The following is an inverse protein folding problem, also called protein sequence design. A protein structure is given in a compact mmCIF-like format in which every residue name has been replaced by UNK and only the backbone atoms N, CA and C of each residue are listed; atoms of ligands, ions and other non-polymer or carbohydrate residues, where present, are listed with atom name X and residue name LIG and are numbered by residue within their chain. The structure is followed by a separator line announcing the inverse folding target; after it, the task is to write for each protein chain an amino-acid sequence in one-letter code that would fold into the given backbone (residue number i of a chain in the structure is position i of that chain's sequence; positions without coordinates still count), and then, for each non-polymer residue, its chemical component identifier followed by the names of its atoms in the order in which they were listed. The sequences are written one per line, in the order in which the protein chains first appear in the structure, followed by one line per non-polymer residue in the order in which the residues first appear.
data_IF_118364599479
#
_entry.id   IF_118364599479
#
_cell.length_a   1.000
_cell.length_b   1.000
_cell.length_c   1.000
_cell.angle_alpha   90.00
_cell.angle_beta   90.00
_cell.angle_gamma   90.00
#
_symmetry.space_group_name_H-M   'P 1'
#
loop_
_entity.id
_entity.type
_entity.pdbx_description
1 polymer ?
#
# COMPACT_ATOMS: atom_id res chain seq x y z
N UNK A 1 1.32 5.79 -27.13
CA UNK A 1 1.62 5.46 -26.43
C UNK A 1 -0.36 4.73 -25.86
N UNK A 2 -0.54 3.54 -25.41
CA UNK A 2 -1.71 3.44 -25.49
C UNK A 2 -2.10 2.38 -24.20
N UNK A 3 -3.44 2.27 -23.68
CA UNK A 3 -3.55 1.97 -22.55
C UNK A 3 -3.67 0.22 -22.85
N UNK A 4 -3.35 -0.59 -21.58
CA UNK A 4 -3.05 -2.58 -21.82
C UNK A 4 -4.11 -2.54 -21.25
N UNK A 5 -4.49 -2.41 -20.05
CA UNK A 5 -4.99 -3.10 -18.76
C UNK A 5 -5.26 -1.74 -17.76
N UNK A 6 -6.21 -1.88 -16.87
CA UNK A 6 -6.99 -0.82 -15.66
C UNK A 6 -6.41 -2.11 -14.66
N UNK A 7 -5.97 -1.69 -13.38
CA UNK A 7 -5.48 -2.13 -12.53
C UNK A 7 -5.93 -1.25 -11.18
N UNK A 8 -5.92 -2.22 -10.07
CA UNK A 8 -6.13 -1.83 -8.59
C UNK A 8 -4.50 -1.71 -8.48
N UNK A 9 -4.19 -1.09 -7.24
CA UNK A 9 -2.89 -0.95 -6.10
C UNK A 9 -3.16 -1.66 -4.55
N UNK A 10 -2.74 -3.06 -4.80
CA UNK A 10 -2.96 -3.45 -3.26
C UNK A 10 -2.15 -3.34 -2.13
N UNK A 11 -2.66 -3.22 -1.06
CA UNK A 11 -1.59 -3.00 0.37
C UNK A 11 -1.25 -4.01 1.02
N UNK A 12 -0.78 -5.12 0.66
CA UNK A 12 -0.41 -6.19 1.19
C UNK A 12 0.80 -5.88 2.20
N UNK A 13 0.32 -6.28 3.49
CA UNK A 13 1.47 -6.57 4.72
C UNK A 13 1.43 -7.80 5.38
N UNK A 14 3.01 -7.94 6.09
CA UNK A 14 3.18 -8.92 7.27
C UNK A 14 2.61 -8.55 8.53
N UNK A 15 1.76 -8.77 9.30
CA UNK A 15 1.31 -8.85 10.61
C UNK A 15 0.29 -9.65 11.25
N UNK A 16 0.94 -10.80 11.96
CA UNK A 16 -0.06 -11.66 11.94
C UNK A 16 -1.00 -11.46 12.91
N UNK A 17 -2.02 -11.51 12.98
CA UNK A 17 -3.29 -11.99 13.56
C UNK A 17 -4.70 -11.80 12.87
N UNK A 18 -5.55 -11.92 13.39
CA UNK A 18 -7.02 -12.86 13.03
C UNK A 18 -8.13 -11.83 12.76
N UNK A 19 -7.84 -10.27 13.12
CA UNK A 19 -8.95 -9.56 13.06
C UNK A 19 -8.66 -8.89 11.54
N UNK A 20 -9.44 -8.64 10.36
CA UNK A 20 -9.09 -8.06 9.24
C UNK A 20 -8.81 -6.69 9.20
N UNK A 21 -7.73 -6.47 8.92
CA UNK A 21 -7.08 -4.81 8.56
C UNK A 21 -8.27 -4.15 7.23
N UNK A 22 -8.62 -3.03 7.59
CA UNK A 22 -9.58 -2.35 7.26
C UNK A 22 -9.05 -0.86 7.15
N UNK A 23 -8.01 -0.25 6.11
CA UNK A 23 -7.56 1.08 6.24
C UNK A 23 -8.30 1.79 5.37
N UNK A 24 -8.61 3.20 6.80
CA UNK A 24 -9.65 4.57 6.06
C UNK A 24 -8.71 4.88 5.63
N UNK A 25 -8.49 5.78 4.41
CA UNK A 25 -8.16 6.51 3.81
C UNK A 25 -6.88 7.59 4.24
N UNK A 26 -7.44 8.05 5.60
CA UNK A 26 -6.45 8.82 6.57
C UNK A 26 -5.24 7.96 7.25
N UNK A 27 -6.13 6.72 7.76
CA UNK A 27 -5.21 5.83 7.93
C UNK A 27 -3.78 5.89 6.73
N UNK A 28 -4.11 5.48 5.68
CA UNK A 28 -3.27 4.58 4.80
C UNK A 28 -2.08 6.03 4.63
N UNK A 29 -2.61 7.07 4.42
CA UNK A 29 -1.70 8.13 4.50
C UNK A 29 -1.02 8.51 5.42
N UNK A 30 -1.53 8.47 6.99
CA UNK A 30 -0.68 8.70 7.97
C UNK A 30 0.42 7.33 7.85
N UNK A 31 0.49 6.11 7.42
CA UNK A 31 1.19 4.92 7.32
C UNK A 31 2.08 5.50 6.45
N UNK A 32 1.92 5.69 5.35
CA UNK A 32 3.15 6.05 4.19
C UNK A 32 4.09 7.50 4.45
N UNK A 33 3.00 8.13 4.98
CA UNK A 33 3.79 9.20 5.38
C UNK A 33 4.90 9.21 6.43
N UNK A 34 4.40 8.27 7.46
CA UNK A 34 5.30 7.87 8.69
C UNK A 34 4.47 8.62 9.93
N UNK A 35 3.33 9.35 9.73
CA UNK A 35 2.40 9.61 10.47
C UNK A 35 1.64 8.59 11.98
N UNK A 36 1.68 7.36 11.04
CA UNK A 36 1.26 6.14 11.93
C UNK A 36 2.36 5.48 11.94
N UNK A 37 3.16 4.98 12.99
CA UNK A 37 4.13 4.56 12.96
C UNK A 37 3.96 2.85 13.65
N UNK A 38 3.15 2.55 14.88
CA UNK A 38 2.38 1.45 15.43
C UNK A 38 1.31 0.99 14.97
N UNK A 39 1.58 -0.46 14.33
CA UNK A 39 -0.37 -1.26 14.38
C UNK A 39 -1.31 -0.69 15.46
N UNK A 40 -0.68 -0.34 16.63
CA UNK A 40 -2.21 -0.36 17.79
C UNK A 40 -2.82 1.10 17.09
N UNK A 41 -1.77 2.00 16.26
CA UNK A 41 -2.66 3.29 15.88
C UNK A 41 -3.42 2.87 14.31
N UNK A 42 -3.83 1.84 13.86
CA UNK A 42 -4.73 1.38 13.13
C UNK A 42 -5.82 0.59 14.00
N UNK A 43 -7.25 1.55 13.75
CA UNK A 43 -8.43 1.15 14.36
C UNK A 43 -8.80 0.22 14.26
N UNK A 44 -9.38 -0.93 14.96
CA UNK A 44 -9.46 -2.61 14.35
C UNK A 44 -8.74 -3.42 13.88
N UNK A 45 -7.54 -3.19 13.55
CA UNK A 45 -6.20 -3.79 13.66
C UNK A 45 -6.45 -5.22 14.51
N UNK A 46 -6.15 -4.81 15.69
CA UNK A 46 -6.06 -6.23 16.78
C UNK A 46 -4.56 -6.42 16.71
N UNK A 47 -3.84 -5.64 16.26
CA UNK A 47 -2.28 -5.54 16.05
C UNK A 47 -1.65 -4.28 16.69
N UNK A 48 -0.47 -4.80 17.62
CA UNK A 48 0.56 -3.82 17.93
C UNK A 48 2.20 -4.03 17.63
N UNK A 49 2.78 -2.90 17.58
CA UNK A 49 4.06 -2.94 17.19
C UNK A 49 4.53 -2.47 16.07
N UNK A 50 5.35 -1.98 15.65
CA UNK A 50 6.33 -1.18 14.79
C UNK A 50 5.81 -1.14 13.32
N UNK A 51 5.12 -0.36 12.40
CA UNK A 51 4.99 -0.73 11.17
C UNK A 51 6.25 -0.23 10.21
N UNK A 52 6.85 -0.76 9.24
CA UNK A 52 7.99 -0.60 8.94
C UNK A 52 7.40 -0.75 7.50
N UNK A 53 7.23 0.44 6.32
CA UNK A 53 6.73 0.66 4.98
C UNK A 53 8.15 -0.05 4.04
N UNK A 54 7.64 -0.96 2.90
CA UNK A 54 8.72 -1.45 2.10
C UNK A 54 8.14 -0.53 0.84
N UNK A 55 9.25 -0.13 -0.01
CA UNK A 55 9.01 0.57 -1.13
C UNK A 55 9.94 0.17 -2.20
N UNK A 56 9.51 0.88 -3.44
CA UNK A 56 10.67 0.44 -4.89
C UNK A 56 11.74 1.42 -4.71
N UNK A 57 13.11 0.86 -5.00
CA UNK A 57 13.80 1.69 -4.92
C UNK A 57 13.76 2.60 -6.17
N UNK A 58 13.57 1.81 -7.03
CA UNK A 58 13.95 2.33 -8.80
C UNK A 58 12.61 3.10 -9.13
N UNK A 59 12.68 4.15 -10.66
CA UNK A 59 11.38 4.33 -11.00
C UNK A 59 10.42 3.10 -11.17
N UNK A 60 8.94 3.08 -11.17
CA UNK A 60 8.13 2.50 -11.05
C UNK A 60 7.14 2.96 -11.17
N UNK A 61 5.71 2.64 -12.06
CA UNK A 61 4.91 2.90 -12.71
C UNK A 61 3.60 3.03 -11.47
N UNK A 62 4.13 1.55 -10.41
CA UNK A 62 3.11 1.10 -9.48
C UNK A 62 3.04 1.94 -8.26
N UNK A 63 4.09 2.95 -7.93
CA UNK A 63 4.91 3.83 -7.28
C UNK A 63 3.76 5.39 -7.87
N UNK A 64 4.34 5.26 -9.22
CA UNK A 64 3.79 6.48 -9.68
C UNK A 64 1.52 6.23 -9.63
N UNK A 65 1.24 5.25 -9.97
CA UNK A 65 -0.51 4.95 -9.50
C UNK A 65 -0.78 5.22 -8.44
N UNK A 66 -0.07 4.72 -7.33
CA UNK A 66 -0.38 4.77 -5.64
C UNK A 66 0.40 5.87 -5.21
N UNK A 67 1.33 7.24 -6.19
CA UNK A 67 1.52 8.47 -5.21
C UNK A 67 0.30 9.12 -6.41
N UNK A 68 -0.10 8.79 -6.71
CA UNK A 68 -1.60 9.99 -7.81
C UNK A 68 -2.47 9.64 -6.79
N UNK A 69 -2.86 8.58 -6.36
CA UNK A 69 -4.15 8.33 -5.40
C UNK A 69 -3.71 9.26 -4.00
N UNK A 70 -2.13 9.09 -3.16
CA UNK A 70 -2.08 10.02 -2.27
C UNK A 70 -1.98 11.60 -2.28
N UNK A 71 -1.44 11.71 -3.59
CA UNK A 71 -1.26 13.26 -3.96
C UNK A 71 -3.18 13.81 -3.76
N UNK A 72 -4.03 13.04 -4.35
CA UNK A 72 -5.16 13.36 -4.50
C UNK A 72 -6.10 13.49 -3.16
N UNK A 73 -5.59 12.30 -1.66
CA UNK A 73 -6.36 12.02 -1.15
C UNK A 73 -6.01 12.58 0.46
N UNK A 74 -4.19 12.60 0.30
CA UNK A 74 -3.67 12.57 1.39
C UNK A 74 -3.83 14.29 1.96
N UNK A 75 -4.06 14.47 3.04
CA UNK A 75 -4.11 15.64 3.83
C UNK A 75 -2.96 15.19 4.95
N UNK A 76 -1.42 15.67 4.98
CA UNK A 76 -1.26 15.76 5.97
C UNK A 76 -0.31 16.99 6.10
N UNK A 77 1.13 16.87 7.23
CA UNK A 77 1.74 18.58 7.33
C UNK A 77 2.48 18.27 5.94
N UNK A 78 2.77 17.20 5.25
CA UNK A 78 3.73 17.65 4.43
C UNK A 78 2.60 16.95 2.40
N UNK A 79 3.08 17.14 1.40
CA UNK A 79 2.00 16.76 0.57
C UNK A 79 2.88 15.49 -0.52
N UNK A 80 2.20 14.51 -0.76
CA UNK A 80 3.00 14.16 -1.49
C UNK A 80 2.77 13.90 -3.49
N UNK A 81 4.03 14.12 -3.54
CA UNK A 81 3.80 14.58 -5.08
C UNK A 81 3.91 13.56 -5.93
N UNK A 82 3.16 13.41 -7.14
CA UNK A 82 3.43 12.65 -8.42
C UNK A 82 4.69 12.00 -8.87
N UNK A 83 4.99 10.76 -8.13
CA UNK A 83 6.41 10.55 -9.01
C UNK A 83 6.46 9.05 -9.32
N UNK A 84 7.69 8.63 -9.86
CA UNK A 84 7.47 6.71 -10.25
C UNK A 84 8.57 6.66 -8.91
N UNK A 85 9.09 7.61 -8.36
CA UNK A 85 10.25 7.61 -7.32
C UNK A 85 9.81 7.54 -6.02
N UNK A 86 9.61 6.85 -5.27
CA UNK A 86 8.49 6.72 -3.92
C UNK A 86 9.92 7.71 -2.95
N UNK A 87 10.87 7.06 -3.10
CA UNK A 87 11.32 8.02 -1.84
C UNK A 87 11.90 9.65 -1.95
N UNK A 88 10.93 10.26 -3.06
CA UNK A 88 10.84 11.43 -3.34
C UNK A 88 9.55 12.08 -3.15
N UNK A 89 8.54 11.14 -2.95
CA UNK A 89 7.34 11.71 -3.08
C UNK A 89 6.81 12.44 -1.88
N UNK A 90 6.87 12.31 -0.74
CA UNK A 90 6.60 12.98 0.40
C UNK A 90 8.01 13.87 0.63
N UNK A 91 6.89 14.93 1.31
CA UNK A 91 8.04 16.33 1.11
C UNK A 91 8.66 15.99 2.47
N UNK A 92 7.49 15.65 3.64
CA UNK A 92 8.59 15.23 5.05
C UNK A 92 9.48 14.17 5.01
N UNK A 93 9.85 13.66 3.97
CA UNK A 93 11.11 12.70 3.74
C UNK A 93 10.15 11.23 4.15
N UNK A 94 10.73 9.65 3.91
CA UNK A 94 9.92 8.54 3.80
C UNK A 94 9.89 8.49 5.17
N UNK A 95 9.08 7.44 5.62
CA UNK A 95 8.96 7.38 7.13
C UNK A 95 10.22 6.11 7.91
N UNK A 96 10.41 6.63 8.97
CA UNK A 96 11.71 5.79 10.08
C UNK A 96 11.92 4.32 9.79
N UNK A 97 12.90 3.74 9.23
CA UNK A 97 12.89 2.47 8.80
C UNK A 97 12.26 1.65 7.94
N UNK A 98 12.32 2.93 6.73
CA UNK A 98 11.55 2.07 5.35
C UNK A 98 12.55 1.16 5.15
N UNK A 99 12.58 -0.03 4.24
CA UNK A 99 13.33 -0.38 3.62
C UNK A 99 12.75 -0.29 2.01
N UNK A 100 13.39 0.06 0.82
CA UNK A 100 13.75 0.02 -0.62
C UNK A 100 14.20 -1.87 -0.83
N UNK A 101 13.36 -1.85 -1.85
CA UNK A 101 13.63 -3.35 -2.73
C UNK A 101 13.33 -2.86 -4.28
N UNK A 102 14.07 -3.39 -5.41
CA UNK A 102 13.74 -3.39 -6.60
C UNK A 102 12.84 -4.61 -7.12
N UNK A 103 11.92 -4.47 -8.01
CA UNK A 103 10.85 -5.31 -8.71
C UNK A 103 9.76 -4.96 -7.69
N UNK A 104 8.60 -5.58 -8.04
CA UNK A 104 7.69 -6.31 -7.27
C UNK A 104 7.72 -7.34 -6.22
N UNK A 105 8.63 -8.52 -7.10
CA UNK A 105 8.75 -9.77 -6.38
C UNK A 105 9.97 -9.44 -5.07
N UNK A 106 10.92 -8.69 -5.17
CA UNK A 106 11.65 -8.16 -4.26
C UNK A 106 11.24 -7.40 -3.18
N UNK A 107 10.55 -6.57 -3.59
CA UNK A 107 9.17 -5.88 -2.75
C UNK A 107 8.57 -6.91 -1.92
N UNK A 108 7.92 -8.05 -2.16
CA UNK A 108 7.11 -9.00 -1.53
C UNK A 108 7.93 -9.85 -1.06
N UNK A 109 9.30 -10.06 -1.09
CA UNK A 109 10.31 -10.68 -0.35
C UNK A 109 10.58 -9.86 0.49
N UNK A 110 10.68 -8.31 0.28
CA UNK A 110 11.27 -7.81 1.75
C UNK A 110 9.93 -7.41 2.60
N UNK A 111 8.72 -7.85 2.03
CA UNK A 111 7.63 -7.72 2.61
C UNK A 111 7.68 -8.93 4.03
N UNK A 112 7.49 -10.14 3.31
CA UNK A 112 7.77 -11.07 4.06
C UNK A 112 8.98 -11.38 4.67
N UNK A 113 9.51 -10.96 5.12
CA UNK A 113 11.02 -11.15 5.65
C UNK A 113 11.53 -10.64 7.38
N UNK A 114 9.88 -10.15 7.42
CA UNK A 114 10.15 -9.45 8.73
C UNK A 114 8.58 -9.68 8.80
N UNK A 115 7.99 -9.63 10.74
CA UNK A 115 6.64 -8.72 10.55
C UNK A 115 7.22 -7.51 10.87
N UNK A 116 5.63 -6.72 10.94
CA UNK A 116 5.14 -5.19 10.64
C UNK A 116 5.75 -4.59 9.71
N UNK A 117 6.12 -5.32 8.43
CA UNK A 117 5.71 -4.79 6.94
C UNK A 117 4.91 -4.50 6.62
N UNK A 118 4.56 -3.22 5.90
CA UNK A 118 3.44 -3.09 4.60
C UNK A 118 4.09 -2.05 3.54
N UNK A 119 3.36 -2.66 2.24
CA UNK A 119 3.74 -1.66 1.32
C UNK A 119 2.54 -1.39 0.07
N UNK A 120 3.01 -1.05 -0.90
CA UNK A 120 1.88 -1.25 -2.53
C UNK A 120 2.37 -1.95 -3.47
N UNK A 121 1.38 -2.22 -3.65
CA UNK A 121 1.74 -3.71 -4.73
C UNK A 121 0.76 -4.47 -6.23
N UNK A 122 1.65 -4.17 -7.26
CA UNK A 122 0.60 -5.32 -8.09
C UNK A 122 -0.61 -5.98 -7.32
N UNK A 123 -1.75 -6.51 -7.79
CA UNK A 123 -2.72 -7.13 -7.20
C UNK A 123 -2.32 -8.57 -7.73
N UNK A 124 -1.30 -8.75 -8.76
CA UNK A 124 -0.95 -10.25 -9.33
C UNK A 124 0.09 -10.89 -8.73
N UNK A 125 1.14 -9.45 -7.67
CA UNK A 125 2.28 -9.73 -6.84
C UNK A 125 1.49 -10.06 -5.13
N UNK A 126 0.44 -9.49 -5.01
CA UNK A 126 0.58 -8.87 -3.88
C UNK A 126 -0.72 -10.38 -3.05
N UNK A 127 -0.38 -11.12 -3.41
CA UNK A 127 -1.77 -12.53 -3.70
C UNK A 127 -0.99 -13.76 -4.18
N UNK A 128 -1.05 -15.27 -3.89
CA UNK A 128 -0.66 -15.94 -4.91
C UNK A 128 -1.66 -16.45 -5.16
N UNK A 129 -3.06 -15.87 -5.32
CA UNK A 129 -4.05 -16.25 -6.01
C UNK A 129 -4.72 -14.59 -6.08
N UNK A 130 -6.40 -15.21 -6.65
CA UNK A 130 -6.88 -14.13 -6.76
C UNK A 130 -7.97 -13.96 -5.16
N UNK A 131 -8.27 -15.23 -5.22
CA UNK A 131 -8.84 -14.90 -3.42
C UNK A 131 -8.13 -14.59 -2.33
N UNK A 132 -7.32 -14.52 -2.61
CA UNK A 132 -5.88 -13.96 -1.62
C UNK A 132 -6.04 -12.80 -1.40
N UNK A 133 -6.63 -11.94 -2.57
CA UNK A 133 -6.43 -10.29 -2.42
C UNK A 133 -7.94 -10.39 -1.23
N UNK A 134 -9.05 -10.82 -1.13
CA UNK A 134 -9.88 -10.74 -0.08
C UNK A 134 -9.47 -11.42 1.30
N UNK A 135 -8.66 -12.14 1.33
CA UNK A 135 -7.74 -12.16 2.82
C UNK A 135 -7.20 -10.88 3.40
N UNK A 136 -8.12 -10.38 4.61
CA UNK A 136 -8.27 -9.06 5.19
C UNK A 136 -7.03 -9.20 6.36
N UNK A 137 -6.52 -10.28 6.32
CA UNK A 137 -4.95 -10.80 7.73
C UNK A 137 -4.23 -10.58 6.47
N UNK A 138 -4.16 -10.31 5.74
CA UNK A 138 -2.36 -10.05 4.63
C UNK A 138 -2.74 -9.06 3.93
N UNK A 139 -3.99 -8.90 3.31
CA UNK A 139 -3.81 -8.07 2.62
C UNK A 139 -4.81 -6.67 2.33
N UNK A 140 -4.30 -5.61 2.88
CA UNK A 140 -5.71 -4.55 3.54
C UNK A 140 -6.55 -4.13 2.55
N UNK A 141 -7.65 -3.89 3.68
CA UNK A 141 -8.91 -3.20 2.61
C UNK A 141 -8.75 -1.60 2.67
N UNK A 142 -9.08 -0.77 1.67
CA UNK A 142 -9.16 0.50 1.77
C UNK A 142 -10.68 0.74 1.10
N UNK A 143 -11.30 1.32 2.74
CA UNK A 143 -12.65 2.04 2.93
C UNK A 143 -13.52 1.03 2.46
N UNK A 144 -13.18 -0.33 2.77
CA UNK A 144 -13.94 -1.52 3.42
C UNK A 144 -14.27 -2.27 2.03
N UNK A 145 -12.99 -2.09 1.26
CA UNK A 145 -13.12 -2.84 -0.29
C UNK A 145 -11.76 -3.67 -0.25
N UNK A 146 -11.59 -5.05 -0.58
CA UNK A 146 -10.86 -5.11 -1.04
C UNK A 146 -10.16 -4.86 -2.81
N UNK A 147 -8.70 -5.12 -2.67
CA UNK A 147 -8.41 -4.32 -4.44
C UNK A 147 -8.53 -5.73 -5.34
N UNK A 148 -9.45 -6.91 -5.24
CA UNK A 148 -9.88 -7.34 -5.77
C UNK A 148 -10.17 -6.34 -7.46
N UNK A 149 -10.42 -7.53 -8.58
CA UNK A 149 -10.82 -6.50 -9.88
C UNK A 149 -11.85 -6.17 -9.83
N UNK A 150 -12.46 -7.18 -9.32
CA UNK A 150 -14.22 -6.92 -9.35
C UNK A 150 -14.74 -5.59 -8.77
N UNK A 151 -13.92 -4.53 -7.57
CA UNK A 151 -14.14 -4.28 -6.83
C UNK A 151 -13.56 -2.37 -7.84
N UNK A 152 -12.69 -2.36 -8.85
CA UNK A 152 -12.69 -1.69 -9.53
C UNK A 152 -13.34 -1.31 -10.81
N UNK A 153 -13.49 -2.54 -11.34
CA UNK A 153 -14.00 -2.72 -13.05
C UNK A 153 -15.23 -1.54 -13.06
N UNK A 154 -15.86 -1.36 -12.36
CA UNK A 154 -17.34 -0.26 -12.78
C UNK A 154 -16.38 1.18 -12.80
N UNK A 155 -15.66 1.80 -11.66
CA UNK A 155 -14.93 2.61 -12.18
C UNK A 155 -14.69 3.01 -13.75
N UNK A 156 -13.79 1.87 -14.03
CA UNK A 156 -13.17 1.43 -15.22
C UNK A 156 -13.74 1.44 -16.34
N UNK A 157 -14.66 1.17 -16.53
CA UNK A 157 -16.02 0.84 -17.32
C UNK A 157 -16.59 2.45 -17.46
N UNK A 158 -16.03 3.25 -16.94
CA UNK A 158 -17.09 4.86 -16.56
C UNK A 158 -16.10 5.58 -16.99
N UNK A 159 -14.74 5.44 -18.12
CA UNK A 159 -14.03 5.92 -18.07
C UNK A 159 -13.76 6.02 -19.98
#
# INVERSE_FOLDING_TARGET
QVPSVATSVAIPFNKTGTANVDLSVNQLCGVFSGRLTDWSQITGSGRTGAITVVYRAESSGTSELFTRFLNAKCAETGTFAITTNFASSYSGGLPASAVSATGSQAVMTALNAAQGRITYMSPDYAATTLAGLDDATKVARVGGLSPAPANVSVAINAV
#
